data_IF_059616782003
#
_entry.id   IF_059616782003
#
_cell.length_a   1.000
_cell.length_b   1.000
_cell.length_c   1.000
_cell.angle_alpha   90.00
_cell.angle_beta   90.00
_cell.angle_gamma   90.00
#
_symmetry.space_group_name_H-M   'P 1'
#
loop_
_entity.id
_entity.type
_entity.pdbx_description
1 polymer ?
#
# COMPACT_ATOMS: atom_id res chain seq x y z
N UNK A 1 -6.14 31.32 2.06
CA UNK A 1 -6.18 30.05 1.90
C UNK A 1 -7.21 29.80 2.93
N UNK A 2 -8.44 28.82 2.76
CA UNK A 2 -9.46 28.79 3.32
C UNK A 2 -9.38 28.10 4.52
N UNK A 3 -9.42 28.15 5.91
CA UNK A 3 -9.07 27.26 7.16
C UNK A 3 -9.94 26.21 7.59
N UNK A 4 -11.30 26.50 7.03
CA UNK A 4 -12.50 26.06 6.78
C UNK A 4 -12.75 25.28 5.60
N UNK A 5 -12.57 25.02 4.58
CA UNK A 5 -11.98 23.72 3.76
C UNK A 5 -11.15 22.99 4.02
N UNK A 6 -9.91 23.72 4.41
CA UNK A 6 -8.82 22.44 4.80
C UNK A 6 -9.60 21.19 6.40
N UNK A 7 -10.18 22.39 7.48
CA UNK A 7 -10.98 21.29 8.49
C UNK A 7 -11.84 20.42 7.60
N UNK A 8 -12.86 20.71 6.82
CA UNK A 8 -13.68 19.97 6.15
C UNK A 8 -13.02 18.95 5.85
N UNK A 9 -11.95 18.90 5.27
CA UNK A 9 -11.39 17.99 4.04
C UNK A 9 -10.12 17.00 5.35
N UNK A 10 -9.82 17.42 6.30
CA UNK A 10 -9.17 16.79 7.65
C UNK A 10 -10.14 15.60 8.46
N UNK A 11 -11.52 16.47 8.42
CA UNK A 11 -12.57 15.89 9.42
C UNK A 11 -13.39 14.96 8.70
N UNK A 12 -13.48 14.89 7.30
CA UNK A 12 -14.04 13.61 6.36
C UNK A 12 -12.56 12.40 6.18
N UNK A 13 -11.33 13.20 6.21
CA UNK A 13 -10.35 12.08 6.10
C UNK A 13 -10.40 10.82 7.69
N UNK A 14 -10.48 11.99 8.76
CA UNK A 14 -10.62 11.21 10.16
C UNK A 14 -12.01 10.42 10.32
N UNK A 15 -12.94 11.26 9.37
CA UNK A 15 -13.99 9.66 9.56
C UNK A 15 -13.98 8.68 8.90
N UNK A 16 -13.81 9.02 7.36
CA UNK A 16 -13.27 7.99 6.93
C UNK A 16 -12.74 6.76 7.47
N UNK A 17 -11.72 6.81 8.08
CA UNK A 17 -10.85 5.90 9.05
C UNK A 17 -11.38 5.48 9.88
N UNK A 18 -12.67 5.46 10.55
CA UNK A 18 -13.36 5.13 11.30
C UNK A 18 -14.04 4.08 10.52
N UNK A 19 -14.37 3.60 9.38
CA UNK A 19 -14.82 1.62 8.62
C UNK A 19 -13.05 0.94 8.81
N UNK A 20 -12.36 1.09 8.50
CA UNK A 20 -11.11 0.30 8.63
C UNK A 20 -10.57 0.24 10.21
N UNK A 21 -10.76 1.03 10.68
CA UNK A 21 -10.60 0.98 12.40
C UNK A 21 -11.41 -0.09 12.84
N UNK A 22 -12.95 0.34 12.75
CA UNK A 22 -13.95 -0.57 12.98
C UNK A 22 -13.36 -1.73 12.62
N UNK A 23 -13.25 -2.01 11.20
CA UNK A 23 -13.09 -3.28 10.69
C UNK A 23 -12.14 -3.84 11.52
N UNK A 24 -10.69 -3.21 11.70
CA UNK A 24 -9.61 -4.24 12.19
C UNK A 24 -9.81 -4.31 13.73
N UNK A 25 -10.69 -3.71 14.64
CA UNK A 25 -11.33 -3.45 15.83
C UNK A 25 -11.94 -5.12 16.37
N UNK A 26 -12.99 -5.20 14.69
CA UNK A 26 -13.79 -6.64 15.18
C UNK A 26 -13.41 -7.82 14.83
N UNK A 27 -12.01 -7.37 13.76
CA UNK A 27 -11.21 -9.27 13.72
C UNK A 27 -10.43 -8.86 14.45
N UNK A 28 -10.03 -8.02 15.31
CA UNK A 28 -8.96 -8.15 16.52
C UNK A 28 -9.32 -8.87 17.86
N UNK A 29 -10.87 -8.24 18.13
CA UNK A 29 -11.89 -8.78 18.86
C UNK A 29 -12.16 -10.22 18.68
N UNK A 30 -12.28 -10.67 17.11
CA UNK A 30 -12.44 -12.48 17.09
C UNK A 30 -11.01 -13.03 17.24
N UNK A 31 -10.20 -12.70 17.12
CA UNK A 31 -8.34 -12.97 16.51
C UNK A 31 -7.69 -13.31 18.17
N UNK A 32 -7.45 -11.96 18.58
CA UNK A 32 -6.67 -11.66 19.94
C UNK A 32 -7.47 -11.69 20.80
N UNK A 33 -8.68 -11.50 20.91
CA UNK A 33 -9.58 -10.91 22.50
C UNK A 33 -9.96 -10.32 22.54
N UNK A 34 -10.78 -9.80 23.32
CA UNK A 34 -11.49 -7.71 23.60
C UNK A 34 -10.30 -6.96 23.85
N UNK A 35 -9.33 -7.61 24.99
CA UNK A 35 -8.65 -6.43 25.70
C UNK A 35 -7.70 -6.15 24.85
N UNK A 36 -7.12 -6.73 23.44
CA UNK A 36 -6.26 -6.72 22.97
C UNK A 36 -7.06 -5.37 22.10
N UNK A 37 -7.92 -5.79 21.57
CA UNK A 37 -9.03 -4.94 20.73
C UNK A 37 -9.34 -3.63 21.03
N UNK A 38 -9.88 -3.32 22.21
CA UNK A 38 -10.13 -2.26 22.87
C UNK A 38 -8.70 -1.28 23.39
N UNK A 39 -7.73 -1.65 23.73
CA UNK A 39 -6.23 -0.93 23.84
C UNK A 39 -6.21 -0.56 22.22
N UNK A 40 -6.03 -1.38 21.69
CA UNK A 40 -5.09 -1.00 20.26
C UNK A 40 -6.30 0.21 19.37
N UNK A 41 -7.42 0.13 19.67
CA UNK A 41 -8.23 0.77 18.52
C UNK A 41 -9.23 1.12 19.10
N UNK A 42 -9.98 1.23 20.21
CA UNK A 42 -11.26 2.10 20.85
C UNK A 42 -10.36 3.54 21.14
N UNK A 43 -9.34 3.95 21.41
CA UNK A 43 -8.72 4.99 21.46
C UNK A 43 -9.00 6.06 20.04
N UNK A 44 -8.14 5.20 19.06
CA UNK A 44 -7.70 5.72 17.76
C UNK A 44 -9.33 5.75 17.55
N UNK A 45 -10.40 5.32 17.21
CA UNK A 45 -11.65 5.41 16.98
C UNK A 45 -12.43 6.87 17.61
N UNK A 46 -12.15 6.54 18.84
CA UNK A 46 -12.67 7.67 19.73
C UNK A 46 -12.28 8.74 19.15
N UNK A 47 -10.88 8.75 19.43
CA UNK A 47 -9.83 10.12 18.45
C UNK A 47 -10.04 10.99 17.24
N UNK A 48 -10.47 9.51 16.41
CA UNK A 48 -11.18 10.30 14.85
C UNK A 48 -11.95 10.13 14.78
N UNK A 49 -13.14 9.94 15.24
CA UNK A 49 -14.34 10.68 15.29
C UNK A 49 -14.70 11.58 15.84
N UNK A 50 -14.23 11.83 17.43
CA UNK A 50 -14.21 13.21 18.15
C UNK A 50 -14.01 14.62 17.04
N UNK A 51 -12.52 14.38 16.72
CA UNK A 51 -11.93 15.27 15.97
C UNK A 51 -12.55 15.47 14.65
N UNK A 52 -12.62 14.57 14.28
CA UNK A 52 -12.91 14.66 12.87
C UNK A 52 -14.50 15.01 12.79
N UNK A 53 -15.68 15.04 13.46
CA UNK A 53 -16.63 16.02 13.68
C UNK A 53 -16.38 17.39 14.15
N UNK A 54 -15.87 17.45 15.44
CA UNK A 54 -15.21 18.80 15.71
C UNK A 54 -14.87 19.35 14.24
N UNK A 55 -14.00 18.78 13.59
CA UNK A 55 -13.21 19.29 12.82
C UNK A 55 -14.01 20.05 11.26
N UNK A 56 -15.16 19.02 11.35
CA UNK A 56 -16.36 19.02 9.99
C UNK A 56 -17.45 19.97 10.65
N UNK A 57 -17.89 20.23 12.20
CA UNK A 57 -18.79 21.43 12.65
C UNK A 57 -17.87 23.07 12.29
N UNK A 58 -17.05 23.06 11.85
CA UNK A 58 -15.65 24.37 11.96
C UNK A 58 -16.05 24.54 10.52
N UNK A 59 -15.99 23.52 9.34
CA UNK A 59 -15.90 23.73 8.34
C UNK A 59 -17.10 23.62 7.67
N UNK A 60 -18.33 23.42 7.93
CA UNK A 60 -20.02 23.57 7.22
C UNK A 60 -19.97 25.34 7.59
N UNK A 61 -19.71 25.97 8.42
CA UNK A 61 -19.61 27.39 8.68
C UNK A 61 -19.57 27.94 7.37
N UNK A 62 -18.45 27.62 6.72
CA UNK A 62 -18.04 27.72 5.21
C UNK A 62 -19.19 28.27 3.88
N UNK A 63 -19.35 29.26 3.31
CA UNK A 63 -19.49 29.07 2.26
C UNK A 63 -19.52 28.25 0.76
N UNK A 64 -19.79 27.02 0.60
CA UNK A 64 -19.27 26.10 0.01
C UNK A 64 -19.41 26.04 -1.23
N UNK A 65 -19.71 26.91 -2.03
CA UNK A 65 -20.42 27.36 -3.20
C UNK A 65 -19.08 27.97 -4.63
N UNK A 66 -17.86 28.25 -3.44
CA UNK A 66 -16.96 28.50 -4.70
C UNK A 66 -16.35 27.13 -4.84
N UNK A 67 -15.59 27.32 -6.43
CA UNK A 67 -14.86 26.30 -6.59
C UNK A 67 -13.27 26.16 -5.43
N UNK A 68 -12.81 24.36 -5.20
CA UNK A 68 -11.36 24.46 -4.55
C UNK A 68 -10.61 25.13 -5.48
N UNK A 69 -9.30 25.73 -4.70
CA UNK A 69 -8.83 26.22 -5.53
C UNK A 69 -7.17 25.59 -5.53
N UNK A 70 -6.26 25.47 -6.33
CA UNK A 70 -5.35 24.72 -6.77
C UNK A 70 -4.45 24.48 -5.42
N UNK A 71 -4.30 25.62 -4.55
CA UNK A 71 -3.52 25.38 -4.03
C UNK A 71 -4.09 24.93 -2.35
N UNK A 72 -5.58 24.85 -2.40
CA UNK A 72 -6.45 24.22 -1.74
C UNK A 72 -6.10 22.68 -1.45
N UNK A 73 -6.46 22.45 -2.76
CA UNK A 73 -6.06 21.27 -3.30
C UNK A 73 -4.98 20.47 -2.69
N UNK A 74 -4.02 20.94 -3.06
CA UNK A 74 -2.71 20.94 -2.46
C UNK A 74 -2.18 20.54 -1.47
N UNK A 75 -2.55 21.80 -0.33
CA UNK A 75 -2.43 21.86 1.02
C UNK A 75 -3.38 20.83 1.12
N UNK A 76 -4.63 20.45 1.06
CA UNK A 76 -5.67 19.52 1.60
C UNK A 76 -5.05 18.09 1.45
N UNK A 77 -4.40 17.26 0.32
CA UNK A 77 -3.58 16.45 -0.13
C UNK A 77 -2.04 16.31 0.89
N UNK A 78 -1.34 17.35 1.40
CA UNK A 78 -0.18 17.78 1.92
C UNK A 78 -1.03 17.60 3.81
N UNK A 79 -1.99 18.29 3.98
CA UNK A 79 -2.34 17.70 5.26
C UNK A 79 -3.23 16.64 5.78
N UNK A 80 -3.95 15.62 4.51
CA UNK A 80 -4.54 14.61 4.89
C UNK A 80 -3.58 13.43 5.56
N UNK A 81 -2.62 13.20 4.79
CA UNK A 81 -1.87 12.10 4.42
C UNK A 81 -1.01 11.74 6.16
N UNK A 82 -0.15 13.16 6.94
CA UNK A 82 0.14 13.26 8.07
C UNK A 82 -1.13 13.03 8.87
N UNK A 83 -2.29 13.15 9.00
CA UNK A 83 -3.01 12.63 9.81
C UNK A 83 -3.91 12.10 9.74
N UNK A 84 -3.68 11.21 8.83
CA UNK A 84 -3.99 9.70 8.22
C UNK A 84 -3.22 8.72 9.00
N UNK A 85 -1.98 8.95 8.68
CA UNK A 85 -0.48 8.32 9.24
C UNK A 85 -0.68 8.38 11.14
N UNK A 86 -0.94 9.52 11.68
CA UNK A 86 -0.94 10.16 13.26
C UNK A 86 -2.01 8.95 13.51
N UNK A 87 -3.09 9.16 13.03
CA UNK A 87 -4.78 7.78 13.46
C UNK A 87 -4.09 6.68 13.07
N UNK A 88 -3.26 6.07 12.47
CA UNK A 88 -2.96 4.56 12.02
C UNK A 88 -2.08 4.39 12.66
N UNK A 89 -0.68 5.30 13.39
CA UNK A 89 0.04 4.77 14.23
C UNK A 89 -0.75 4.44 15.38
N UNK A 90 -2.12 4.59 15.76
CA UNK A 90 -1.87 4.74 17.63
C UNK A 90 -2.11 2.91 17.37
N UNK A 91 -2.86 2.69 16.37
CA UNK A 91 -3.06 0.93 17.00
C UNK A 91 -2.01 0.32 17.32
N UNK A 92 -0.99 0.53 16.76
CA UNK A 92 0.41 -0.12 16.42
C UNK A 92 1.58 0.24 18.14
N UNK A 93 1.28 1.38 18.73
CA UNK A 93 1.54 2.31 19.41
C UNK A 93 1.21 1.67 21.20
N UNK A 94 -0.50 1.72 20.75
CA UNK A 94 -1.00 1.55 22.00
C UNK A 94 -1.38 -0.28 22.05
N UNK A 95 -1.72 -0.66 20.84
CA UNK A 95 -1.71 -2.66 21.04
C UNK A 95 -0.72 -2.86 21.29
N UNK A 96 0.55 -2.50 21.16
CA UNK A 96 2.25 -3.14 22.42
C UNK A 96 3.16 -3.82 21.14
N UNK A 97 2.96 -3.16 20.03
CA UNK A 97 3.80 -3.70 18.47
C UNK A 97 5.32 -3.06 18.52
N UNK A 98 4.61 -1.96 19.12
CA UNK A 98 6.17 -0.89 20.02
C UNK A 98 5.82 -0.99 21.32
N UNK A 99 6.83 -0.58 22.13
CA UNK A 99 6.90 -0.10 23.55
C UNK A 99 5.67 1.28 23.77
N UNK A 100 4.84 1.32 24.24
CA UNK A 100 3.51 1.94 24.54
C UNK A 100 3.53 2.40 25.79
N UNK A 101 2.34 3.29 25.98
CA UNK A 101 2.23 4.11 27.40
C UNK A 101 1.15 2.44 27.78
N UNK A 102 0.68 1.51 27.36
CA UNK A 102 -0.10 0.07 27.77
C UNK A 102 1.38 -1.22 27.95
N UNK A 103 2.70 -0.91 27.46
CA UNK A 103 3.69 -2.00 27.65
C UNK A 103 4.07 -2.21 29.12
N UNK A 104 4.13 -3.01 29.62
CA UNK A 104 4.62 -3.50 31.22
C UNK A 104 6.62 -3.12 30.86
N UNK A 105 7.23 -2.34 31.95
CA UNK A 105 8.35 -2.19 32.05
C UNK A 105 9.02 -1.19 30.81
N UNK A 106 8.11 0.00 29.92
CA UNK A 106 8.81 0.58 29.59
C UNK A 106 8.81 1.78 30.48
N UNK A 107 9.94 2.53 29.69
CA UNK A 107 10.46 4.04 30.14
C UNK A 107 9.85 4.92 29.29
N UNK A 108 9.77 6.28 30.10
CA UNK A 108 8.90 7.22 29.28
C UNK A 108 10.67 7.33 28.09
N UNK A 109 11.48 6.94 28.21
CA UNK A 109 11.87 7.26 26.77
C UNK A 109 11.84 6.25 25.77
N UNK A 110 11.53 4.73 26.17
CA UNK A 110 11.00 3.18 25.27
C UNK A 110 9.93 4.22 24.51
N UNK A 111 8.58 4.70 25.23
CA UNK A 111 7.27 4.72 24.65
C UNK A 111 7.41 6.16 23.78
N UNK A 112 8.33 7.00 24.26
CA UNK A 112 8.31 8.13 23.66
C UNK A 112 9.39 7.29 21.83
N UNK A 113 10.37 6.53 21.79
CA UNK A 113 10.63 5.50 20.63
C UNK A 113 9.92 4.87 20.16
N UNK A 114 8.87 4.28 20.70
CA UNK A 114 7.64 3.47 20.14
C UNK A 114 6.59 4.29 19.48
N UNK A 115 6.24 5.14 19.84
CA UNK A 115 5.34 6.37 19.03
C UNK A 115 6.14 6.80 17.62
N UNK A 116 7.49 6.87 17.92
CA UNK A 116 8.46 7.23 16.36
C UNK A 116 8.55 5.56 15.36
N UNK A 117 8.51 4.85 16.39
CA UNK A 117 8.26 3.38 15.28
C UNK A 117 7.22 3.21 14.60
N UNK A 118 6.29 3.44 15.50
CA UNK A 118 4.81 3.42 15.24
C UNK A 118 4.26 4.10 14.03
N UNK A 119 4.78 5.42 14.04
CA UNK A 119 4.79 6.49 12.92
C UNK A 119 5.26 5.80 12.12
N UNK A 120 6.59 5.65 12.18
CA UNK A 120 7.39 5.06 10.70
C UNK A 120 6.58 3.77 9.64
N UNK A 121 5.63 2.39 10.79
CA UNK A 121 5.20 1.40 10.54
C UNK A 121 3.71 1.99 9.75
N UNK A 122 3.22 3.25 10.35
CA UNK A 122 2.01 3.52 9.78
C UNK A 122 2.18 4.37 7.96
N UNK A 123 3.61 5.36 8.67
CA UNK A 123 3.88 6.32 7.21
C UNK A 123 4.11 5.12 6.55
N UNK A 124 4.89 3.46 6.13
CA UNK A 124 4.99 2.63 5.12
C UNK A 124 3.96 2.28 5.14
N UNK A 125 3.15 2.11 5.87
CA UNK A 125 1.77 1.52 5.31
C UNK A 125 1.04 2.18 4.23
N UNK A 126 0.92 3.57 4.61
CA UNK A 126 -0.03 4.61 3.70
C UNK A 126 0.93 4.96 2.57
N UNK A 127 2.16 4.92 2.40
CA UNK A 127 2.91 5.17 1.45
C UNK A 127 3.41 4.24 0.71
N UNK A 128 2.65 2.98 0.64
CA UNK A 128 3.21 1.77 0.56
C UNK A 128 4.87 1.37 0.04
N UNK A 129 5.25 1.81 0.78
CA UNK A 129 6.94 1.61 1.44
C UNK A 129 7.14 0.14 1.44
N UNK A 130 6.28 -0.47 2.46
CA UNK A 130 6.82 -1.25 2.67
C UNK A 130 7.97 -1.96 3.58
N UNK A 131 8.52 -1.21 3.74
CA UNK A 131 9.69 -0.99 5.06
C UNK A 131 9.22 -0.98 6.65
N UNK A 132 9.91 -1.77 7.43
CA UNK A 132 9.59 -2.43 8.55
C UNK A 132 10.61 -2.07 9.71
N UNK A 133 10.05 -1.36 10.90
CA UNK A 133 10.89 -1.92 11.75
C UNK A 133 10.36 -2.85 13.29
N UNK A 134 9.64 -3.67 12.49
CA UNK A 134 9.50 -4.97 13.56
C UNK A 134 10.49 -5.61 13.57
N UNK A 135 11.42 -5.49 14.66
CA UNK A 135 12.37 -5.97 14.82
C UNK A 135 12.62 -7.02 16.37
N UNK A 136 13.91 -7.52 16.63
CA UNK A 136 13.88 -7.76 18.04
C UNK A 136 14.45 -6.39 18.92
N UNK A 137 15.28 -5.82 18.33
CA UNK A 137 15.18 -4.42 19.24
C UNK A 137 14.10 -3.58 19.73
N UNK A 138 12.66 -3.61 18.71
CA UNK A 138 12.56 -2.06 18.87
C UNK A 138 10.80 -2.65 19.08
N UNK A 139 10.82 -4.12 18.98
CA UNK A 139 9.26 -4.81 19.71
C UNK A 139 9.10 -5.37 20.96
N UNK A 140 8.21 -5.35 21.99
CA UNK A 140 8.93 -6.25 23.35
C UNK A 140 8.07 -7.59 22.84
N UNK A 141 7.10 -7.91 21.53
CA UNK A 141 6.89 -9.26 21.34
C UNK A 141 8.20 -10.26 20.95
N UNK A 142 9.07 -9.37 20.45
CA UNK A 142 10.35 -10.36 19.34
C UNK A 142 11.27 -10.57 20.63
N UNK A 143 11.00 -11.80 21.32
CA UNK A 143 12.33 -12.03 22.53
C UNK A 143 13.52 -13.28 21.47
N UNK A 144 15.00 -11.94 21.22
CA UNK A 144 15.60 -12.92 20.99
C UNK A 144 15.98 -14.02 21.13
N UNK A 145 15.86 -15.14 20.38
CA UNK A 145 16.35 -16.70 20.57
C UNK A 145 14.94 -17.38 21.23
N UNK A 146 13.86 -16.64 21.06
CA UNK A 146 12.61 -17.22 21.66
C UNK A 146 10.99 -17.22 20.14
N UNK A 147 11.75 -15.82 19.43
CA UNK A 147 10.74 -15.56 18.40
C UNK A 147 11.62 -15.69 17.33
N UNK A 148 11.64 -16.89 16.92
CA UNK A 148 12.31 -16.69 15.57
C UNK A 148 11.50 -15.78 14.41
N UNK A 149 10.42 -15.52 14.29
CA UNK A 149 9.40 -14.85 13.17
C UNK A 149 8.56 -13.76 13.88
N UNK A 150 9.40 -12.57 14.19
CA UNK A 150 8.94 -11.36 14.67
C UNK A 150 7.50 -10.50 14.38
N UNK A 151 7.48 -10.91 12.76
CA UNK A 151 6.27 -10.34 12.40
C UNK A 151 5.24 -11.06 12.61
N UNK A 152 5.21 -12.15 12.46
CA UNK A 152 3.60 -13.13 12.64
C UNK A 152 4.29 -13.40 14.65
N UNK A 153 4.74 -12.88 15.28
CA UNK A 153 4.17 -12.92 16.69
C UNK A 153 3.81 -11.78 17.00
N UNK A 154 3.34 -10.90 15.91
CA UNK A 154 2.24 -9.54 16.58
C UNK A 154 0.92 -10.05 16.42
N UNK A 155 0.19 -9.12 17.55
CA UNK A 155 -1.27 -9.54 17.40
C UNK A 155 -1.95 -9.61 15.82
N UNK A 156 -2.27 -10.77 15.52
CA UNK A 156 -3.15 -11.01 14.02
C UNK A 156 -4.40 -9.99 14.08
N UNK A 157 -5.21 -9.00 14.59
CA UNK A 157 -5.79 -7.75 14.29
C UNK A 157 -4.96 -6.57 13.69
N UNK A 158 -3.51 -6.80 14.37
CA UNK A 158 -3.22 -5.56 14.24
C UNK A 158 -2.48 -5.56 12.48
N UNK A 159 -1.85 -7.15 12.13
CA UNK A 159 -1.23 -7.65 10.90
C UNK A 159 -2.22 -7.03 9.77
N UNK A 160 -3.74 -7.07 10.48
CA UNK A 160 -4.48 -6.92 9.41
C UNK A 160 -4.85 -5.37 8.94
N UNK A 161 -4.58 -4.58 10.23
CA UNK A 161 -4.08 -3.24 9.97
C UNK A 161 -3.70 -2.93 9.40
N UNK A 162 -2.49 -3.19 9.67
CA UNK A 162 -0.78 -3.08 8.83
C UNK A 162 -1.22 -3.37 7.11
N UNK A 163 -1.66 -4.33 6.56
CA UNK A 163 -1.89 -4.38 5.44
C UNK A 163 -3.07 -4.24 5.04
N UNK A 164 -4.19 -3.29 5.82
CA UNK A 164 -5.42 -2.38 5.70
C UNK A 164 -4.58 -1.00 5.01
N UNK A 165 -3.48 -0.74 5.92
CA UNK A 165 -3.09 0.98 5.97
C UNK A 165 -2.57 0.62 4.19
N UNK A 166 -1.79 -0.41 3.74
CA UNK A 166 -1.52 -0.26 2.57
C UNK A 166 -2.00 -0.56 1.41
N UNK A 167 -3.78 -0.97 1.35
CA UNK A 167 -4.36 -1.16 0.75
C UNK A 167 -5.22 0.04 0.41
N UNK A 168 -5.45 0.77 1.98
CA UNK A 168 -5.64 1.93 1.35
C UNK A 168 -5.16 2.83 0.55
N UNK A 169 -3.76 2.76 1.41
CA UNK A 169 -2.26 3.67 0.24
C UNK A 169 -2.76 4.04 -1.31
N UNK A 170 -2.77 2.59 -1.25
CA UNK A 170 -2.67 2.52 -2.99
C UNK A 170 -3.04 3.09 -3.65
N UNK A 171 -5.04 2.94 -3.52
CA UNK A 171 -5.12 4.02 -4.08
C UNK A 171 -5.80 4.90 -3.56
N UNK A 172 -5.45 5.53 -2.39
CA UNK A 172 -5.24 6.54 -1.43
C UNK A 172 -7.05 6.62 -1.29
N UNK A 173 -6.45 7.22 0.14
CA UNK A 173 -7.43 8.13 0.96
C UNK A 173 -8.30 9.06 0.03
N UNK A 174 -7.72 9.95 -0.55
CA UNK A 174 -7.99 10.91 -1.83
C UNK A 174 -9.07 10.59 -2.41
N UNK A 175 -8.55 9.45 -3.26
CA UNK A 175 -9.89 9.05 -4.20
C UNK A 175 -11.25 8.76 -3.70
N UNK A 176 -11.31 8.03 -2.14
CA UNK A 176 -12.47 8.00 -0.92
C UNK A 176 -12.74 9.46 -0.79
N UNK A 177 -11.93 10.20 -0.24
CA UNK A 177 -12.57 11.86 -0.06
C UNK A 177 -12.64 12.31 -1.50
N UNK A 178 -12.22 12.20 -2.62
CA UNK A 178 -12.91 13.01 -3.81
C UNK A 178 -14.27 12.02 -4.14
N UNK A 179 -14.74 11.04 -4.32
CA UNK A 179 -16.01 10.20 -3.99
C UNK A 179 -17.08 10.99 -3.28
N UNK A 180 -16.46 11.26 -1.89
CA UNK A 180 -17.50 12.03 -0.76
C UNK A 180 -17.21 13.27 -1.04
N UNK A 181 -16.02 13.66 -1.20
CA UNK A 181 -16.28 15.54 -1.71
C UNK A 181 -16.98 16.26 -2.48
N UNK A 182 -16.76 15.55 -4.10
CA UNK A 182 -17.05 16.08 -5.41
C UNK A 182 -18.78 15.96 -5.28
N UNK A 183 -19.29 15.23 -4.49
CA UNK A 183 -20.75 16.10 -4.16
C UNK A 183 -20.80 17.72 -3.53
N UNK A 184 -19.79 17.81 -2.43
CA UNK A 184 -20.15 18.46 -1.44
C UNK A 184 -19.47 20.36 -2.00
N UNK A 185 -18.64 20.07 -2.65
CA UNK A 185 -17.24 20.99 -2.85
C UNK A 185 -17.38 21.62 -4.82
N UNK A 186 -18.18 20.90 -5.81
CA UNK A 186 -17.85 20.83 -7.39
C UNK A 186 -16.31 21.08 -7.79
N UNK A 187 -15.30 20.63 -6.99
CA UNK A 187 -14.44 20.84 -7.38
C UNK A 187 -13.41 20.12 -7.56
N UNK A 188 -13.71 18.83 -7.40
CA UNK A 188 -13.19 17.70 -7.16
C UNK A 188 -11.71 17.07 -8.15
N UNK A 189 -11.84 17.74 -9.67
CA UNK A 189 -10.56 17.87 -10.20
C UNK A 189 -9.46 18.50 -9.55
N UNK A 190 -9.48 19.85 -8.81
CA UNK A 190 -8.01 19.96 -8.77
C UNK A 190 -7.36 18.86 -7.54
N UNK A 191 -8.51 18.65 -6.56
CA UNK A 191 -7.68 17.63 -5.59
C UNK A 191 -7.46 16.27 -6.90
N UNK A 192 -8.00 15.55 -7.17
CA UNK A 192 -7.84 14.32 -8.59
C UNK A 192 -6.14 14.62 -9.06
N UNK A 193 -5.91 15.97 -9.62
CA UNK A 193 -4.76 16.20 -10.44
C UNK A 193 -3.73 16.21 -9.30
N UNK A 194 -3.95 16.70 -8.20
CA UNK A 194 -2.42 17.06 -6.85
C UNK A 194 -1.93 15.61 -6.82
N UNK A 195 -3.10 13.88 -6.42
CA UNK A 195 -2.87 12.82 -6.18
C UNK A 195 -2.61 12.00 -7.25
N UNK A 196 -3.01 12.06 -8.52
CA UNK A 196 -3.18 11.28 -9.81
C UNK A 196 -1.96 11.84 -10.50
N UNK A 197 -0.92 11.19 -10.91
CA UNK A 197 0.07 11.82 -11.93
C UNK A 197 0.05 10.93 -12.90
N UNK A 198 -0.78 11.32 -13.99
CA UNK A 198 -0.65 10.28 -15.38
C UNK A 198 -1.59 11.53 -15.95
N UNK A 199 -2.17 11.10 -17.34
CA UNK A 199 -2.93 12.01 -18.48
C UNK A 199 -4.17 10.62 -18.22
N UNK A 200 -4.42 9.53 -17.61
CA UNK A 200 -5.03 8.66 -18.25
C UNK A 200 -6.66 8.94 -17.31
N UNK A 201 -6.69 10.08 -16.74
CA UNK A 201 -8.36 9.86 -15.99
C UNK A 201 -9.48 10.58 -16.83
N UNK A 202 -8.81 11.88 -17.77
CA UNK A 202 -9.87 12.03 -19.07
C UNK A 202 -10.30 11.57 -19.90
N UNK A 203 -9.60 10.01 -20.25
CA UNK A 203 -10.21 9.00 -21.55
C UNK A 203 -11.12 8.27 -21.02
N UNK A 204 -11.67 7.97 -19.81
CA UNK A 204 -12.44 6.86 -19.19
C UNK A 204 -13.79 7.14 -19.31
N UNK A 205 -14.00 8.24 -18.33
CA UNK A 205 -15.62 8.60 -18.09
C UNK A 205 -15.45 10.02 -18.12
N UNK A 206 -16.77 10.76 -18.47
CA UNK A 206 -16.80 12.32 -18.41
C UNK A 206 -16.91 13.00 -16.96
N UNK A 207 -17.11 12.06 -15.92
CA UNK A 207 -17.22 12.41 -14.44
C UNK A 207 -16.37 11.51 -13.44
N UNK A 208 -15.81 12.56 -12.80
CA UNK A 208 -14.45 11.66 -12.21
C UNK A 208 -15.03 10.93 -11.22
N UNK A 209 -16.13 10.84 -10.51
CA UNK A 209 -16.52 9.99 -9.79
C UNK A 209 -17.04 8.59 -10.31
N UNK A 210 -17.46 8.09 -11.20
CA UNK A 210 -17.91 7.26 -12.58
C UNK A 210 -16.06 6.34 -12.61
N UNK A 211 -15.04 7.30 -12.73
CA UNK A 211 -13.31 6.81 -13.43
C UNK A 211 -12.95 6.22 -11.80
N UNK A 212 -13.15 6.81 -10.78
CA UNK A 212 -12.86 6.51 -9.35
C UNK A 212 -13.56 5.17 -9.39
N UNK A 213 -14.78 5.30 -8.74
CA UNK A 213 -15.82 3.69 -9.05
C UNK A 213 -14.99 2.84 -9.81
N UNK A 214 -14.76 3.14 -11.04
CA UNK A 214 -14.09 2.39 -11.78
C UNK A 214 -13.26 1.98 -11.67
N UNK A 215 -11.95 2.60 -10.79
CA UNK A 215 -10.95 2.04 -10.49
C UNK A 215 -10.62 1.31 -9.53
N UNK A 216 -11.95 1.39 -8.55
CA UNK A 216 -11.68 1.43 -7.31
C UNK A 216 -12.73 -0.13 -7.52
N UNK A 217 -13.09 -0.20 -8.37
CA UNK A 217 -14.09 -1.85 -8.67
C UNK A 217 -12.63 -2.77 -9.58
N UNK A 218 -12.00 -2.39 -10.00
CA UNK A 218 -11.23 -3.58 -10.38
C UNK A 218 -9.88 -3.56 -9.54
N UNK A 219 -9.80 -2.75 -8.93
CA UNK A 219 -8.67 -2.62 -7.27
C UNK A 219 -9.52 -3.67 -6.60
N UNK A 220 -10.33 -3.75 -6.20
CA UNK A 220 -11.58 -4.38 -5.22
C UNK A 220 -11.31 -5.80 -5.77
N UNK A 221 -11.29 -6.42 -6.91
CA UNK A 221 -12.07 -7.17 -8.03
C UNK A 221 -10.38 -7.98 -7.93
N UNK A 222 -9.86 -7.06 -8.24
CA UNK A 222 -8.12 -7.87 -8.38
C UNK A 222 -7.54 -8.30 -7.21
N UNK A 223 -7.64 -7.96 -5.95
CA UNK A 223 -7.62 -7.82 -4.46
C UNK A 223 -7.96 -9.30 -4.03
N UNK A 224 -9.68 -9.32 -4.28
CA UNK A 224 -10.45 -10.45 -4.10
C UNK A 224 -9.77 -11.65 -4.67
N UNK A 225 -9.71 -11.63 -5.99
CA UNK A 225 -8.91 -13.09 -7.16
C UNK A 225 -7.97 -13.12 -6.60
N UNK A 226 -6.96 -12.22 -6.33
CA UNK A 226 -5.57 -12.88 -5.55
C UNK A 226 -5.86 -13.50 -4.20
N UNK A 227 -6.39 -13.27 -3.19
CA UNK A 227 -7.14 -13.93 -2.29
C UNK A 227 -7.18 -15.00 -2.19
N UNK A 228 -8.32 -15.38 -3.40
CA UNK A 228 -9.23 -16.91 -3.77
C UNK A 228 -7.91 -17.64 -4.49
N UNK A 229 -6.97 -16.76 -5.21
CA UNK A 229 -5.99 -17.84 -5.74
C UNK A 229 -5.01 -18.24 -5.09
N UNK A 230 -4.52 -17.20 -3.77
CA UNK A 230 -3.09 -17.67 -2.52
C UNK A 230 -4.05 -18.73 -1.78
N UNK A 231 -4.78 -18.35 -1.52
CA UNK A 231 -5.84 -19.51 -0.31
C UNK A 231 -6.02 -20.97 -1.20
N UNK A 232 -6.92 -20.90 -2.11
CA UNK A 232 -7.11 -22.27 -2.67
C UNK A 232 -5.97 -23.02 -3.48
N UNK A 233 -5.37 -22.37 -4.49
CA UNK A 233 -4.46 -22.98 -5.47
C UNK A 233 -2.90 -22.56 -4.87
N UNK A 234 -2.63 -21.58 -4.13
CA UNK A 234 -1.38 -21.22 -3.38
C UNK A 234 -1.20 -22.06 -1.98
N UNK A 235 -2.09 -22.65 -1.34
CA UNK A 235 -2.35 -23.50 0.21
C UNK A 235 -1.79 -22.56 1.15
N UNK A 236 -2.11 -21.06 1.06
CA UNK A 236 -2.26 -20.35 1.94
C UNK A 236 -3.29 -20.59 2.98
N UNK A 237 -3.01 -19.98 4.55
CA UNK A 237 -4.35 -19.99 5.45
C UNK A 237 -4.82 -18.52 4.96
N UNK A 238 -5.86 -18.74 5.03
CA UNK A 238 -7.02 -17.79 5.03
C UNK A 238 -6.55 -16.02 5.03
N UNK A 239 -6.07 -16.32 6.41
CA UNK A 239 -5.40 -15.09 6.99
C UNK A 239 -3.90 -14.79 6.45
N UNK A 240 -3.13 -15.45 6.03
CA UNK A 240 -1.93 -15.16 5.06
C UNK A 240 -2.40 -14.42 3.68
N UNK A 241 -2.97 -15.17 2.81
CA UNK A 241 -3.77 -14.89 1.63
C UNK A 241 -4.20 -13.77 1.74
N UNK A 242 -5.13 -13.23 2.42
CA UNK A 242 -6.04 -11.96 3.03
C UNK A 242 -4.76 -10.83 2.73
N UNK A 243 -3.95 -11.00 3.54
CA UNK A 243 -2.75 -10.24 4.12
C UNK A 243 -2.06 -10.09 2.66
N UNK A 244 -1.27 -10.84 2.26
CA UNK A 244 -0.80 -10.45 0.98
C UNK A 244 -1.48 -10.05 -0.06
N UNK A 245 -2.86 -10.41 -0.38
CA UNK A 245 -3.70 -9.61 -1.23
C UNK A 245 -3.91 -8.38 -0.95
N UNK A 246 -4.09 -7.79 -0.07
CA UNK A 246 -4.16 -6.34 0.85
C UNK A 246 -2.85 -5.51 0.35
N UNK A 247 -1.66 -6.42 0.49
CA UNK A 247 0.00 -5.99 0.33
C UNK A 247 0.52 -5.96 -0.88
N UNK A 248 -0.19 -6.68 -2.08
CA UNK A 248 0.37 -6.81 -3.24
C UNK A 248 0.05 -5.67 -4.12
N UNK A 249 -1.61 -5.73 -4.68
CA UNK A 249 -2.05 -4.86 -5.10
C UNK A 249 -2.05 -3.27 -5.17
N UNK A 250 -1.42 -3.09 -3.77
CA UNK A 250 -0.88 -1.02 -3.50
C UNK A 250 0.13 -1.38 -3.97
N UNK A 251 1.11 -2.41 -4.04
CA UNK A 251 2.64 -2.48 -4.60
C UNK A 251 3.63 -2.19 -3.24
N UNK A 252 3.11 -2.59 -2.13
CA UNK A 252 3.11 -2.38 -0.86
C UNK A 252 4.39 -3.45 -0.34
N UNK A 253 4.22 -4.26 -0.06
CA UNK A 253 5.26 -5.88 0.18
C UNK A 253 5.13 -6.11 1.72
N UNK A 254 4.17 -5.60 2.33
CA UNK A 254 4.44 -5.84 3.76
C UNK A 254 3.95 -7.61 3.43
N UNK A 255 4.73 -8.09 4.48
CA UNK A 255 4.15 -9.79 5.10
C UNK A 255 3.71 -9.78 5.96
N UNK A 256 3.22 -11.30 6.28
CA UNK A 256 2.72 -11.82 7.47
C UNK A 256 4.17 -12.19 8.13
N UNK A 257 5.31 -12.25 7.67
CA UNK A 257 6.43 -13.26 8.33
C UNK A 257 7.81 -12.33 7.36
N UNK A 258 8.37 -12.75 8.41
CA UNK A 258 9.97 -11.12 8.43
C UNK A 258 10.42 -12.40 7.13
N UNK A 259 10.75 -13.37 6.74
CA UNK A 259 11.38 -13.94 6.18
C UNK A 259 10.01 -13.57 4.02
N UNK A 260 9.21 -12.69 4.32
CA UNK A 260 8.62 -12.31 3.09
C UNK A 260 7.74 -13.77 2.48
N UNK A 261 8.19 -13.56 1.03
CA UNK A 261 7.52 -14.92 0.04
C UNK A 261 8.04 -15.91 0.11
N UNK A 262 9.67 -15.80 0.47
CA UNK A 262 10.62 -16.52 0.68
C UNK A 262 9.76 -17.88 2.17
N UNK A 263 9.50 -17.33 3.07
CA UNK A 263 8.60 -18.39 3.93
C UNK A 263 7.65 -19.77 3.56
N UNK A 264 7.38 -19.62 2.21
CA UNK A 264 6.14 -19.91 1.81
C UNK A 264 6.95 -21.49 0.80
N UNK A 265 8.13 -20.90 0.58
CA UNK A 265 8.61 -22.24 -0.49
C UNK A 265 7.51 -22.73 -1.42
N UNK A 266 7.04 -22.02 -2.09
CA UNK A 266 6.05 -22.44 -3.20
C UNK A 266 6.19 -21.70 -4.43
N UNK A 267 6.22 -22.57 -5.39
CA UNK A 267 6.36 -21.97 -6.88
C UNK A 267 5.13 -21.62 -6.74
N UNK A 268 3.98 -21.94 -6.84
CA UNK A 268 2.43 -21.34 -6.92
C UNK A 268 2.11 -20.42 -6.46
N UNK A 269 2.95 -20.04 -5.01
CA UNK A 269 2.61 -18.72 -4.55
C UNK A 269 2.86 -17.89 -5.00
N UNK A 270 4.48 -18.13 -5.22
CA UNK A 270 5.08 -17.02 -6.06
C UNK A 270 4.64 -16.62 -7.49
N UNK A 271 4.11 -17.41 -8.32
CA UNK A 271 3.74 -17.13 -9.40
C UNK A 271 2.21 -16.32 -9.48
N UNK A 272 1.37 -16.59 -8.49
CA UNK A 272 0.56 -16.03 -8.48
C UNK A 272 0.77 -14.31 -8.10
N UNK A 273 2.01 -14.33 -7.14
CA UNK A 273 1.86 -13.18 -6.41
C UNK A 273 3.28 -12.19 -7.67
N UNK A 274 3.59 -12.92 -8.26
CA UNK A 274 4.88 -12.33 -9.70
C UNK A 274 3.63 -11.77 -10.80
N UNK A 275 2.07 -12.23 -10.82
CA UNK A 275 1.17 -11.94 -11.73
C UNK A 275 0.75 -10.51 -11.63
N UNK A 276 0.36 -10.87 -10.12
CA UNK A 276 -0.65 -9.87 -9.56
C UNK A 276 0.37 -8.65 -9.31
N UNK A 277 1.55 -8.67 -9.15
CA UNK A 277 2.55 -7.39 -8.64
C UNK A 277 2.59 -6.83 -10.29
N UNK A 278 2.73 -7.61 -11.17
CA UNK A 278 2.74 -7.33 -12.43
C UNK A 278 1.42 -6.51 -12.87
N UNK A 279 0.28 -7.02 -12.58
CA UNK A 279 -0.70 -6.25 -12.56
C UNK A 279 -1.14 -5.04 -12.06
N UNK A 280 -0.38 -4.61 -10.91
CA UNK A 280 -0.79 -3.80 -9.91
C UNK A 280 0.68 -2.43 -10.75
N UNK A 281 1.85 -3.17 -11.07
CA UNK A 281 2.57 -2.11 -12.01
C UNK A 281 1.89 -1.82 -13.51
N UNK A 282 0.60 -2.11 -14.30
CA UNK A 282 0.31 -1.66 -15.28
C UNK A 282 -0.73 -0.40 -15.16
N UNK A 283 -1.12 0.03 -16.02
CA UNK A 283 -2.07 1.34 -15.71
C UNK A 283 -3.59 1.07 -15.61
N UNK A 284 -3.87 0.88 -14.93
CA UNK A 284 -5.61 0.46 -14.15
C UNK A 284 -6.52 1.22 -15.34
N UNK A 285 -6.27 1.83 -16.49
CA UNK A 285 -6.79 2.06 -17.62
C UNK A 285 -6.58 0.87 -18.64
N UNK A 286 -5.59 0.21 -18.77
CA UNK A 286 -5.40 -0.57 -19.65
C UNK A 286 -6.61 -2.03 -19.30
N UNK A 287 -6.00 -1.98 -17.76
CA UNK A 287 -7.01 -3.33 -17.37
C UNK A 287 -8.53 -3.08 -17.41
N UNK A 288 -9.29 -1.81 -17.86
CA UNK A 288 -10.62 -1.65 -17.87
C UNK A 288 -10.52 -1.56 -19.19
N UNK A 289 -9.78 -1.28 -20.48
CA UNK A 289 -9.74 -1.41 -21.84
C UNK A 289 -9.92 -3.21 -22.06
N UNK A 290 -8.77 -3.91 -21.62
CA UNK A 290 -9.06 -5.18 -21.41
C UNK A 290 -10.16 -5.83 -20.69
N UNK A 291 -10.48 -5.77 -19.66
CA UNK A 291 -11.91 -5.74 -19.54
C UNK A 291 -13.57 -5.80 -20.27
N UNK A 292 -13.18 -4.07 -21.14
CA UNK A 292 -14.15 -3.89 -22.27
C UNK A 292 -13.80 -5.07 -23.74
N UNK A 293 -13.02 -5.70 -23.71
CA UNK A 293 -12.53 -6.29 -24.51
C UNK A 293 -11.73 -5.61 -25.93
N UNK A 294 -11.66 -4.43 -25.65
CA UNK A 294 -10.87 -3.66 -26.16
C UNK A 294 -9.20 -3.69 -26.57
N UNK A 295 -8.87 -5.03 -26.72
CA UNK A 295 -7.58 -5.15 -26.85
C UNK A 295 -6.93 -4.62 -28.30
N UNK A 296 -7.58 -3.84 -28.95
CA UNK A 296 -6.21 -3.41 -30.28
C UNK A 296 -5.91 -1.91 -29.40
N UNK A 297 -6.91 -1.37 -28.36
CA UNK A 297 -6.29 -0.35 -27.64
C UNK A 297 -4.85 -0.82 -26.79
N UNK A 298 -5.17 -1.49 -26.00
CA UNK A 298 -4.07 -2.27 -24.99
C UNK A 298 -2.83 -2.47 -25.45
N UNK A 299 -2.79 -3.38 -26.79
CA UNK A 299 -1.82 -3.58 -27.31
C UNK A 299 -1.58 -2.82 -28.07
N UNK A 300 -1.95 -1.52 -28.50
CA UNK A 300 -1.31 -0.20 -29.03
C UNK A 300 -0.72 0.25 -28.19
N UNK A 301 -1.03 0.20 -26.74
CA UNK A 301 -0.03 1.09 -25.88
C UNK A 301 1.34 1.09 -26.08
N UNK A 302 1.97 1.92 -26.26
CA UNK A 302 3.10 2.46 -26.07
C UNK A 302 4.03 2.17 -24.54
N UNK A 303 3.19 2.78 -23.48
CA UNK A 303 3.66 2.67 -22.01
C UNK A 303 3.52 0.99 -21.77
N UNK A 304 2.39 0.66 -21.84
CA UNK A 304 2.40 -1.18 -21.71
C UNK A 304 3.35 -1.86 -22.40
N UNK A 305 3.80 -1.22 -23.48
CA UNK A 305 4.31 -2.56 -24.42
C UNK A 305 6.13 -2.20 -23.76
N UNK A 306 6.57 -0.89 -23.44
CA UNK A 306 7.24 -0.58 -22.83
C UNK A 306 7.99 -0.80 -21.37
N UNK A 307 6.47 -1.28 -20.77
CA UNK A 307 6.78 -2.12 -19.55
C UNK A 307 7.43 -3.09 -19.49
N UNK A 308 6.52 -4.19 -20.43
CA UNK A 308 7.01 -5.84 -20.83
C UNK A 308 8.02 -5.37 -21.09
N UNK A 309 8.82 -4.98 -22.02
CA UNK A 309 10.12 -4.86 -22.76
C UNK A 309 10.96 -4.50 -21.60
N UNK A 310 10.94 -3.74 -20.50
CA UNK A 310 11.95 -3.24 -19.59
C UNK A 310 11.97 -4.23 -18.38
N UNK A 311 10.67 -5.20 -17.82
CA UNK A 311 10.82 -6.19 -17.04
C UNK A 311 11.40 -7.11 -17.76
N UNK A 312 10.94 -7.72 -19.35
CA UNK A 312 11.88 -8.50 -20.14
C UNK A 312 13.45 -8.63 -20.11
N UNK A 313 13.52 -7.66 -20.66
CA UNK A 313 14.83 -7.40 -20.68
C UNK A 313 15.58 -7.13 -19.59
N UNK A 314 15.66 -6.72 -18.24
CA UNK A 314 15.92 -6.53 -17.24
C UNK A 314 15.78 -8.11 -16.43
N UNK A 315 14.92 -8.83 -16.38
CA UNK A 315 15.05 -10.43 -15.88
C UNK A 315 15.94 -11.29 -16.98
N UNK A 316 16.00 -11.50 -18.08
CA UNK A 316 16.98 -12.01 -18.97
C UNK A 316 18.25 -11.40 -18.42
N UNK A 317 18.61 -10.43 -18.31
CA UNK A 317 20.28 -9.63 -17.97
C UNK A 317 20.19 -10.39 -17.00
N UNK A 318 19.46 -10.64 -15.28
CA UNK A 318 19.69 -10.75 -14.14
C UNK A 318 19.95 -12.12 -14.18
N UNK A 319 18.88 -13.20 -15.03
CA UNK A 319 18.65 -14.37 -15.41
C UNK A 319 20.78 -14.90 -15.70
N UNK A 320 20.76 -14.33 -16.80
CA UNK A 320 22.23 -14.52 -17.54
C UNK A 320 23.63 -14.33 -16.30
N UNK A 321 23.21 -12.97 -15.75
CA UNK A 321 24.39 -12.99 -14.59
C UNK A 321 24.51 -14.20 -13.61
N UNK A 322 23.01 -14.54 -13.45
CA UNK A 322 23.40 -15.59 -12.17
C UNK A 322 23.91 -16.82 -12.50
N UNK A 323 23.29 -17.35 -14.20
CA UNK A 323 23.86 -18.56 -14.87
C UNK A 323 25.27 -18.42 -14.95
N UNK A 324 25.88 -17.31 -14.99
CA UNK A 324 27.39 -16.95 -15.24
C UNK A 324 28.13 -17.43 -13.61
N UNK A 325 27.23 -17.78 -12.82
CA UNK A 325 27.60 -17.77 -10.89
C UNK A 325 27.32 -19.77 -10.81
N UNK A 326 26.81 -20.45 -11.92
CA UNK A 326 26.85 -21.66 -11.75
C UNK A 326 25.26 -22.07 -11.00
N UNK A 327 24.41 -20.90 -11.11
CA UNK A 327 22.82 -21.39 -10.70
C UNK A 327 22.26 -22.15 -11.32
N UNK A 328 21.30 -22.59 -11.01
CA UNK A 328 20.37 -23.67 -11.59
C UNK A 328 19.58 -22.50 -12.36
N UNK A 329 19.24 -23.47 -13.78
CA UNK A 329 18.79 -23.03 -15.39
C UNK A 329 16.77 -22.68 -14.57
N UNK A 330 16.44 -23.28 -13.69
CA UNK A 330 15.08 -23.59 -13.12
C UNK A 330 14.90 -22.37 -11.96
N UNK A 331 15.50 -22.24 -11.28
CA UNK A 331 15.64 -21.35 -9.67
C UNK A 331 15.86 -20.41 -10.60
N UNK A 332 17.12 -20.15 -11.07
CA UNK A 332 17.82 -18.65 -11.27
C UNK A 332 16.85 -17.80 -12.18
N UNK A 333 16.32 -18.59 -13.30
CA UNK A 333 14.84 -17.57 -13.86
C UNK A 333 13.71 -17.13 -13.10
N UNK A 334 13.65 -18.23 -12.55
CA UNK A 334 12.59 -17.72 -11.22
C UNK A 334 12.64 -16.46 -10.56
N UNK A 335 14.15 -16.99 -9.40
CA UNK A 335 14.59 -15.82 -8.98
C UNK A 335 14.32 -14.48 -9.73
N UNK A 336 14.91 -14.64 -10.63
CA UNK A 336 15.49 -13.52 -11.09
C UNK A 336 14.09 -12.22 -12.27
N UNK A 337 12.92 -13.47 -12.30
CA UNK A 337 11.86 -13.25 -12.55
C UNK A 337 10.65 -12.36 -11.66
N UNK A 338 10.77 -12.92 -10.67
CA UNK A 338 10.39 -12.81 -8.85
C UNK A 338 10.78 -11.40 -8.85
N UNK A 339 12.23 -10.82 -8.44
CA UNK A 339 12.69 -10.17 -7.86
C UNK A 339 13.07 -8.97 -8.94
N UNK A 340 12.63 -9.01 -10.05
CA UNK A 340 12.81 -7.90 -11.02
C UNK A 340 11.56 -7.63 -11.26
N UNK A 341 10.32 -8.54 -11.18
CA UNK A 341 8.93 -7.34 -10.33
C UNK A 341 9.06 -7.15 -9.66
N UNK A 342 9.05 -7.80 -8.70
CA UNK A 342 9.35 -7.13 -7.03
C UNK A 342 9.55 -5.32 -7.29
N UNK A 343 10.96 -5.36 -7.34
CA UNK A 343 11.45 -4.42 -7.48
C UNK A 343 10.77 -2.95 -8.75
N UNK A 344 10.98 -3.43 -9.81
CA UNK A 344 9.77 -2.99 -10.69
C UNK A 344 8.81 -2.31 -10.50
N UNK A 345 7.62 -3.17 -9.88
CA UNK A 345 6.91 -2.15 -9.25
C UNK A 345 6.73 -1.90 -8.18
N UNK A 346 7.81 -1.65 -7.89
CA UNK A 346 7.71 -1.21 -5.89
C UNK A 346 7.62 -1.90 -4.89
N UNK A 347 6.93 -3.08 -5.13
CA UNK A 347 6.06 -3.80 -4.16
C UNK A 347 7.55 -4.26 -3.36
N UNK A 348 8.35 -4.81 -3.37
CA UNK A 348 9.58 -4.98 -2.69
C UNK A 348 9.36 -6.42 -1.45
N UNK A 349 8.53 -7.08 -2.16
CA UNK A 349 8.32 -8.98 -1.94
C UNK A 349 10.14 -9.39 -2.00
N UNK A 350 10.23 -10.24 -1.48
CA UNK A 350 11.23 -11.49 -1.75
C UNK A 350 11.63 -12.73 -1.03
N UNK A 351 11.69 -13.38 -2.41
CA UNK A 351 11.54 -14.96 -2.69
C UNK A 351 13.22 -15.52 -2.30
N UNK A 352 13.88 -14.71 -2.45
CA UNK A 352 15.18 -15.26 -2.18
C UNK A 352 15.98 -14.19 -1.76
N UNK A 353 17.40 -14.20 -1.39
CA UNK A 353 18.46 -12.99 -0.74
C UNK A 353 19.08 -12.98 -1.53
N UNK A 354 18.69 -11.63 -2.54
CA UNK A 354 19.43 -11.09 -4.00
C UNK A 354 20.89 -10.34 -3.46
N UNK A 355 20.87 -9.90 -2.00
CA UNK A 355 22.24 -9.23 -1.63
C UNK A 355 23.41 -10.20 -2.15
N UNK A 356 23.27 -11.46 -1.89
CA UNK A 356 24.37 -12.04 -2.31
C UNK A 356 24.57 -12.43 -4.12
N UNK A 357 23.69 -11.60 -4.82
CA UNK A 357 23.99 -11.78 -6.27
C UNK A 357 25.12 -10.38 -6.80
N UNK A 358 25.37 -11.21 -8.31
CA UNK A 358 26.70 -10.49 -8.59
C UNK A 358 26.18 -8.93 -8.49
N UNK A 359 27.07 -8.33 -8.00
CA UNK A 359 27.38 -6.84 -7.72
C UNK A 359 26.80 -5.96 -8.78
N UNK A 360 27.08 -6.31 -10.31
CA UNK A 360 26.20 -5.70 -11.49
C UNK A 360 24.54 -5.73 -11.68
N UNK A 361 23.87 -7.12 -11.48
CA UNK A 361 22.51 -6.98 -11.17
C UNK A 361 22.14 -6.29 -10.31
N UNK A 362 22.56 -5.40 -9.08
CA UNK A 362 22.34 -4.51 -8.06
C UNK A 362 22.16 -3.54 -8.80
N UNK A 363 23.30 -3.14 -9.96
CA UNK A 363 23.03 -1.78 -10.58
C UNK A 363 21.67 -1.76 -11.63
N UNK A 364 21.57 -2.82 -11.91
CA UNK A 364 20.58 -2.51 -12.90
C UNK A 364 18.82 -2.88 -11.86
N UNK A 365 19.23 -3.73 -10.79
CA UNK A 365 17.97 -3.34 -9.71
C UNK A 365 17.76 -2.09 -9.24
N UNK A 366 18.61 -1.05 -8.86
CA UNK A 366 18.44 0.00 -8.40
C UNK A 366 17.85 1.14 -9.70
N UNK A 367 18.53 1.00 -11.01
CA UNK A 367 17.90 1.74 -11.99
C UNK A 367 16.39 1.39 -12.21
N UNK A 368 16.12 0.20 -12.17
CA UNK A 368 14.69 -0.25 -12.39
C UNK A 368 13.90 0.76 -11.16
N UNK A 369 14.29 0.60 -10.01
CA UNK A 369 13.38 0.61 -8.69
C UNK A 369 13.36 2.39 -9.15
N UNK A 370 14.38 3.38 -9.60
CA UNK A 370 14.08 4.44 -9.71
C UNK A 370 13.11 4.98 -11.14
N UNK A 371 13.31 4.21 -12.18
CA UNK A 371 12.43 3.79 -13.49
C UNK A 371 10.66 3.80 -12.96
N UNK A 372 10.60 2.40 -11.92
CA UNK A 372 9.44 2.56 -11.71
C UNK A 372 8.50 2.24 -13.24
N UNK A 373 7.02 1.65 -12.88
CA UNK A 373 6.33 1.08 -14.08
C UNK A 373 4.97 1.70 -14.58
N UNK A 374 4.31 1.73 -14.97
CA UNK A 374 3.21 2.45 -15.91
C UNK A 374 2.84 3.75 -14.74
N UNK A 375 2.33 4.94 -15.67
CA UNK A 375 1.91 5.75 -15.26
C UNK A 375 0.30 5.19 -14.92
N UNK A 376 -0.70 5.87 -13.59
CA UNK A 376 -1.95 5.17 -13.46
C UNK A 376 -1.57 3.85 -12.87
N UNK A 377 -0.86 3.23 -12.24
CA UNK A 377 -0.33 1.82 -11.50
C UNK A 377 -0.52 2.31 -10.01
N UNK A 378 -0.39 1.76 -9.36
CA UNK A 378 0.02 1.57 -7.99
C UNK A 378 1.18 2.18 -7.44
N UNK A 379 2.66 1.57 -8.36
CA UNK A 379 3.82 1.49 -8.24
C UNK A 379 4.23 2.91 -8.03
N UNK A 380 5.15 3.13 -7.17
CA UNK A 380 6.26 4.30 -7.18
C UNK A 380 7.22 4.45 -8.05
N UNK A 381 8.17 5.32 -8.05
CA UNK A 381 9.04 5.67 -9.19
C UNK A 381 8.60 7.22 -10.21
N UNK A 382 9.55 7.06 -11.43
CA UNK A 382 9.50 8.15 -11.89
C UNK A 382 8.61 7.74 -12.90
N UNK A 383 8.14 6.63 -13.09
CA UNK A 383 6.94 6.39 -14.15
C UNK A 383 7.87 6.48 -15.24
N UNK A 384 7.52 5.06 -16.18
CA UNK A 384 8.07 4.63 -17.53
C UNK A 384 7.77 6.57 -18.39
N UNK A 385 6.58 6.93 -18.53
CA UNK A 385 6.21 7.54 -19.63
C UNK A 385 7.27 8.65 -19.31
N UNK A 386 7.45 9.52 -17.79
CA UNK A 386 8.18 10.44 -17.95
C UNK A 386 9.68 10.43 -18.16
N UNK A 387 10.46 9.03 -17.97
CA UNK A 387 11.75 8.40 -18.65
C UNK A 387 11.97 8.66 -19.51
N UNK A 388 10.84 8.20 -20.67
CA UNK A 388 10.62 8.51 -21.77
C UNK A 388 10.28 10.00 -22.24
N UNK A 389 10.18 10.82 -21.90
CA UNK A 389 9.75 12.04 -22.45
C UNK A 389 11.21 13.04 -22.12
N UNK A 390 11.67 12.86 -21.71
CA UNK A 390 12.89 13.46 -20.72
C UNK A 390 14.31 13.14 -21.26
#
# INVERSE_FOLDING_TARGET
MRRDVLSLIVGWTMLAMLIPLSFSFLVTWWLDGFNTASVSFLIPLFFSGFIGLALLSIGVRSDTTERLRDREAFAAVALAWPVAVLVGSLPFWLGGVFHGPFTDGSTMSDIGRGFVNSWFESMSGFTTTGATVIEHSMSPNCIPGSTPDCINAQPKGILIWRSLTQWLGGMGIIMLGLMLLSRVLGGGMALARAELTGPSLSRLRPKLQETALALWTIYIILTVIEIILLWFLGGMTMFDAFNHGLTTMPSGGFSTHDASIAYYDSFVVESIIICFMFLAGVNFTLIWLAWEKQWDKVFADQEGRSYVLVITATTLFVFIALMSQGSRIDEGFFDSLFTVVSIGTSTGYTSTDYMLWPVVTHIFLFLLMIVGACAGSTSGGLKLMRVKLG
#
